data_IF_524099961108
#
_entry.id   IF_524099961108
#
_cell.length_a   1.000
_cell.length_b   1.000
_cell.length_c   1.000
_cell.angle_alpha   90.00
_cell.angle_beta   90.00
_cell.angle_gamma   90.00
#
_symmetry.space_group_name_H-M   'P 1'
#
loop_
_entity.id
_entity.type
_entity.pdbx_description
1 polymer ?
#
# COMPACT_ATOMS: atom_id res chain seq x y z
N UNK A 1 19.62 -6.22 26.04
CA UNK A 1 18.96 -6.59 24.95
C UNK A 1 17.40 -5.60 25.37
N UNK A 2 17.00 -5.19 24.20
CA UNK A 2 15.88 -4.53 24.07
C UNK A 2 14.64 -5.76 23.65
N UNK A 3 13.61 -6.10 24.20
CA UNK A 3 12.63 -7.11 24.01
C UNK A 3 12.01 -6.00 23.15
N UNK A 4 11.72 -6.50 21.71
CA UNK A 4 10.97 -6.11 20.80
C UNK A 4 9.61 -6.59 20.75
N UNK A 5 8.76 -5.51 21.13
CA UNK A 5 7.23 -5.43 21.37
C UNK A 5 6.77 -6.40 19.93
N UNK A 6 6.15 -7.62 20.33
CA UNK A 6 5.71 -8.16 19.34
C UNK A 6 4.56 -7.57 18.86
N UNK A 7 4.62 -7.13 17.74
CA UNK A 7 4.00 -6.22 16.72
C UNK A 7 2.32 -7.29 16.61
N UNK A 8 0.90 -6.97 16.80
CA UNK A 8 0.21 -7.40 16.45
C UNK A 8 -0.54 -8.77 15.40
N UNK A 9 0.92 -7.79 14.07
CA UNK A 9 0.91 -8.22 12.65
C UNK A 9 2.16 -9.52 12.87
N UNK A 10 3.02 -9.48 13.83
CA UNK A 10 3.68 -10.65 14.24
C UNK A 10 3.02 -12.07 14.74
N UNK A 11 1.92 -11.55 15.47
CA UNK A 11 1.02 -12.62 15.86
C UNK A 11 0.47 -13.28 14.75
N UNK A 12 -0.40 -12.39 13.72
CA UNK A 12 -1.03 -13.43 13.11
C UNK A 12 -0.21 -14.11 11.91
N UNK A 13 0.98 -13.44 11.68
CA UNK A 13 2.05 -14.28 10.78
C UNK A 13 2.52 -15.56 11.68
N UNK A 14 2.53 -15.60 12.87
CA UNK A 14 2.87 -17.06 13.62
C UNK A 14 1.78 -17.96 13.47
N UNK A 15 0.45 -17.54 13.63
CA UNK A 15 -0.70 -18.11 14.29
C UNK A 15 -0.52 -18.78 12.71
N UNK A 16 -0.63 -17.98 11.48
CA UNK A 16 -0.75 -18.59 9.58
C UNK A 16 0.40 -19.70 9.53
N UNK A 17 1.79 -19.48 10.28
CA UNK A 17 2.88 -19.78 9.98
C UNK A 17 2.49 -21.68 10.98
N UNK A 18 1.61 -21.51 12.04
CA UNK A 18 1.45 -22.99 12.95
C UNK A 18 0.26 -23.38 11.98
N UNK A 19 -1.12 -22.75 11.27
CA UNK A 19 -1.64 -23.45 10.71
C UNK A 19 -1.02 -24.18 9.65
N UNK A 20 -0.45 -23.74 8.65
CA UNK A 20 0.17 -24.73 7.32
C UNK A 20 0.95 -25.28 7.89
N UNK A 21 1.72 -25.48 8.88
CA UNK A 21 2.39 -26.64 10.26
C UNK A 21 1.71 -27.68 10.27
N UNK A 22 0.31 -27.39 10.89
CA UNK A 22 -0.40 -28.25 11.37
C UNK A 22 -1.36 -29.00 9.97
N UNK A 23 -1.61 -28.38 8.71
CA UNK A 23 -2.26 -28.76 7.79
C UNK A 23 -1.25 -29.45 7.29
N UNK A 24 -0.11 -28.89 6.85
CA UNK A 24 1.05 -30.15 6.08
C UNK A 24 2.16 -31.09 6.51
N UNK A 25 2.01 -30.57 7.35
CA UNK A 25 2.72 -31.89 8.34
C UNK A 25 4.24 -31.43 8.34
N UNK A 26 4.42 -29.83 7.53
CA UNK A 26 5.76 -29.61 7.40
C UNK A 26 6.70 -28.61 7.72
N UNK A 27 7.43 -28.12 8.12
CA UNK A 27 8.04 -26.58 8.59
C UNK A 27 7.49 -25.55 7.67
N UNK A 28 6.91 -24.58 8.35
CA UNK A 28 6.88 -23.21 7.08
C UNK A 28 7.91 -23.01 6.41
N UNK A 29 9.30 -22.91 7.48
CA UNK A 29 10.65 -22.75 6.25
C UNK A 29 10.47 -22.96 4.98
N UNK A 30 10.43 -24.70 4.61
CA UNK A 30 10.13 -25.30 3.51
C UNK A 30 9.30 -24.77 2.61
N UNK A 31 8.00 -24.55 3.08
CA UNK A 31 7.48 -23.94 2.12
C UNK A 31 7.20 -22.66 1.81
N UNK A 32 8.17 -21.51 2.34
CA UNK A 32 8.57 -20.23 1.80
C UNK A 32 9.89 -20.21 0.79
N UNK A 33 10.37 -21.39 0.45
CA UNK A 33 11.37 -21.57 -0.37
C UNK A 33 10.60 -22.13 -1.60
N UNK A 34 9.69 -21.24 -2.13
CA UNK A 34 9.09 -21.44 -3.94
C UNK A 34 10.65 -21.72 -4.85
N UNK A 35 11.35 -22.35 -5.21
CA UNK A 35 12.00 -22.44 -6.52
C UNK A 35 11.48 -21.44 -7.53
N UNK A 36 12.69 -20.40 -8.17
CA UNK A 36 12.17 -19.96 -9.08
C UNK A 36 11.52 -20.50 -9.81
N UNK A 37 10.35 -20.55 -10.64
CA UNK A 37 10.04 -21.58 -11.84
C UNK A 37 10.45 -20.70 -12.99
N UNK A 38 11.20 -21.52 -13.62
CA UNK A 38 11.78 -21.14 -14.77
C UNK A 38 10.35 -20.60 -16.07
N UNK A 39 10.35 -19.49 -15.84
CA UNK A 39 9.08 -18.59 -16.74
C UNK A 39 9.47 -18.31 -18.61
N UNK A 40 8.94 -18.62 -19.67
CA UNK A 40 9.63 -19.01 -21.10
C UNK A 40 8.97 -16.96 -21.47
N UNK A 41 8.76 -16.72 -20.48
CA UNK A 41 8.82 -14.87 -21.00
C UNK A 41 9.79 -14.06 -19.80
N UNK A 42 10.11 -13.05 -20.15
CA UNK A 42 11.04 -11.88 -19.75
C UNK A 42 9.85 -11.05 -18.74
N UNK A 43 10.53 -10.73 -17.74
CA UNK A 43 9.75 -9.42 -16.99
C UNK A 43 10.31 -8.47 -17.16
N UNK A 44 9.97 -7.14 -17.50
CA UNK A 44 10.50 -6.14 -17.87
C UNK A 44 9.95 -5.39 -16.59
N UNK A 45 10.48 -4.35 -15.52
CA UNK A 45 9.49 -3.39 -14.26
C UNK A 45 9.92 -2.32 -14.79
N UNK A 46 8.80 -1.37 -14.85
CA UNK A 46 9.09 -0.27 -14.74
C UNK A 46 8.46 0.73 -13.91
N UNK A 47 9.05 1.63 -13.02
CA UNK A 47 8.68 2.48 -11.87
C UNK A 47 8.13 3.86 -12.77
N UNK A 48 7.60 4.94 -12.19
CA UNK A 48 7.62 5.65 -12.57
C UNK A 48 7.79 6.60 -11.55
N UNK A 49 8.95 7.50 -11.26
CA UNK A 49 9.67 8.31 -10.20
C UNK A 49 8.74 9.94 -10.67
N UNK A 50 8.57 10.29 -9.64
CA UNK A 50 7.74 11.80 -9.52
C UNK A 50 8.46 12.64 -8.23
N UNK A 51 8.44 13.67 -8.61
CA UNK A 51 9.37 14.44 -7.21
C UNK A 51 8.12 14.74 -6.35
N UNK A 52 9.06 14.77 -4.89
CA UNK A 52 8.18 14.43 -3.78
C UNK A 52 7.13 15.30 -3.63
N UNK A 53 7.78 16.62 -3.75
CA UNK A 53 6.48 17.71 -3.45
C UNK A 53 5.79 17.36 -4.25
N UNK A 54 5.71 17.55 -5.81
CA UNK A 54 4.60 17.31 -7.06
C UNK A 54 3.80 15.70 -6.41
N UNK A 55 4.25 14.92 -5.94
CA UNK A 55 3.43 13.77 -5.46
C UNK A 55 2.71 13.81 -4.34
N UNK A 56 3.33 14.68 -3.57
CA UNK A 56 2.40 15.51 -2.51
C UNK A 56 1.68 16.11 -3.04
N UNK A 57 1.78 17.05 -3.53
CA UNK A 57 0.15 18.08 -4.01
C UNK A 57 -0.39 17.32 -4.94
N UNK A 58 -0.48 16.26 -5.82
CA UNK A 58 -1.37 15.46 -6.29
C UNK A 58 -2.27 15.30 -5.33
N UNK A 59 -1.65 14.45 -4.09
CA UNK A 59 -1.94 13.19 -3.46
C UNK A 59 -3.22 14.60 -2.10
N UNK A 60 -2.71 15.43 -2.00
CA UNK A 60 -3.43 16.32 -1.58
C UNK A 60 -4.84 16.79 -2.25
N UNK A 61 -4.28 17.34 -3.26
CA UNK A 61 -5.93 17.96 -4.28
C UNK A 61 -6.24 16.50 -4.54
N UNK A 62 -5.97 15.19 -4.83
CA UNK A 62 -6.80 13.90 -4.55
C UNK A 62 -7.74 13.64 -3.91
N UNK A 63 -7.47 14.12 -2.26
CA UNK A 63 -8.47 13.52 -1.55
C UNK A 63 -9.03 14.92 -1.11
N UNK A 64 -9.28 16.53 -1.58
CA UNK A 64 -10.12 17.18 -1.54
C UNK A 64 -10.60 16.66 -2.99
N UNK A 65 -10.53 16.47 -4.20
CA UNK A 65 -11.62 15.96 -5.06
C UNK A 65 -12.78 14.96 -4.35
N UNK A 66 -11.74 13.67 -4.36
CA UNK A 66 -13.03 12.61 -3.31
C UNK A 66 -13.76 13.15 -2.45
N UNK A 67 -13.67 14.42 -1.70
CA UNK A 67 -14.16 14.63 -0.59
C UNK A 67 -15.38 15.43 -1.57
N UNK A 68 -15.33 16.51 -1.99
CA UNK A 68 -16.15 17.00 -3.08
C UNK A 68 -17.33 16.11 -4.45
N UNK A 69 -16.54 14.67 -4.16
CA UNK A 69 -17.47 13.89 -5.19
C UNK A 69 -18.21 13.04 -4.12
N UNK A 70 -18.31 13.08 -2.95
CA UNK A 70 -18.76 12.54 -2.32
C UNK A 70 -18.03 11.52 -0.95
N UNK A 71 -17.14 11.57 -0.82
CA UNK A 71 -16.33 10.12 -0.21
C UNK A 71 -16.97 10.33 1.26
N UNK A 72 -17.26 11.36 1.98
CA UNK A 72 -17.96 11.34 3.06
C UNK A 72 -18.89 11.12 3.58
N UNK A 73 -20.20 10.96 2.23
CA UNK A 73 -21.57 10.60 2.23
C UNK A 73 -21.77 9.15 2.30
N UNK A 74 -20.32 8.28 1.33
CA UNK A 74 -20.17 6.89 0.98
C UNK A 74 -19.48 6.41 2.68
N UNK A 75 -18.76 7.36 2.85
CA UNK A 75 -17.78 6.60 4.58
C UNK A 75 -19.33 6.72 5.40
N UNK A 76 -20.69 7.36 5.14
CA UNK A 76 -21.19 7.38 6.39
C UNK A 76 -22.46 6.28 6.11
N UNK A 77 -22.47 6.06 4.60
CA UNK A 77 -23.31 4.90 4.19
C UNK A 77 -22.49 3.48 4.84
N UNK A 78 -21.31 3.37 4.65
CA UNK A 78 -20.15 2.10 5.19
C UNK A 78 -20.23 2.05 6.89
N UNK A 79 -20.59 3.24 7.33
CA UNK A 79 -20.30 3.40 8.87
C UNK A 79 -21.02 2.53 9.76
N UNK A 80 -22.17 1.71 9.30
CA UNK A 80 -22.27 0.18 10.21
C UNK A 80 -21.54 -1.09 10.13
N UNK A 81 -20.78 -0.88 9.13
CA UNK A 81 -20.14 -1.69 8.76
C UNK A 81 -18.40 -1.45 8.81
N UNK A 82 -18.23 -0.29 10.09
CA UNK A 82 -16.89 -0.12 10.29
C UNK A 82 -15.99 -0.93 10.81
N UNK A 83 -16.42 -2.14 11.69
CA UNK A 83 -15.76 -2.93 11.91
C UNK A 83 -14.66 -4.20 10.96
N UNK A 84 -15.52 -3.71 9.92
CA UNK A 84 -15.14 -4.93 8.46
C UNK A 84 -13.20 -4.17 7.99
N UNK A 85 -12.41 -5.38 8.08
CA UNK A 85 -11.10 -5.23 7.60
C UNK A 85 -11.12 -4.20 6.53
N UNK A 86 -11.94 -4.49 5.27
CA UNK A 86 -11.81 -4.15 4.31
C UNK A 86 -12.37 -2.41 4.48
N UNK A 87 -12.82 -1.98 5.17
CA UNK A 87 -12.76 -0.58 5.97
C UNK A 87 -12.43 0.13 6.71
N UNK A 88 -11.04 -0.75 7.14
CA UNK A 88 -9.85 -0.44 7.42
C UNK A 88 -8.86 0.57 7.09
N UNK A 89 -9.16 1.36 5.98
CA UNK A 89 -8.27 1.98 5.36
C UNK A 89 -8.08 2.84 4.92
N UNK A 90 -7.35 3.67 4.68
CA UNK A 90 -6.80 5.05 4.44
C UNK A 90 -8.07 6.24 3.91
N UNK A 91 -8.79 6.92 4.78
CA UNK A 91 -10.13 7.73 3.84
C UNK A 91 -11.07 7.06 4.81
N UNK A 92 -11.56 6.05 4.97
CA UNK A 92 -12.93 5.70 5.82
C UNK A 92 -12.81 5.40 7.24
N UNK A 93 -11.15 4.78 7.43
CA UNK A 93 -10.86 5.18 9.07
C UNK A 93 -10.78 6.38 9.58
N UNK A 94 -10.21 7.23 9.05
CA UNK A 94 -10.17 8.78 9.66
C UNK A 94 -11.57 9.32 9.64
N UNK A 95 -12.50 9.26 8.68
CA UNK A 95 -13.50 9.42 8.63
C UNK A 95 -14.85 8.73 9.83
N UNK A 96 -14.20 7.89 9.85
CA UNK A 96 -15.39 6.81 10.80
C UNK A 96 -14.47 7.49 12.23
N UNK A 97 -13.69 8.25 12.40
CA UNK A 97 -13.12 8.63 13.58
C UNK A 97 -13.88 9.88 14.22
N UNK A 98 -13.74 10.38 12.82
CA UNK A 98 -14.83 11.95 12.88
C UNK A 98 -16.15 11.55 13.15
N UNK A 99 -16.75 10.61 12.68
CA UNK A 99 -18.06 9.97 12.90
C UNK A 99 -18.43 9.63 13.48
N UNK A 100 -17.24 8.93 14.67
CA UNK A 100 -17.43 8.98 16.10
C UNK A 100 -17.31 9.84 17.10
N UNK A 101 -16.86 11.02 16.65
CA UNK A 101 -16.69 12.18 17.47
C UNK A 101 -14.95 12.35 18.23
N UNK A 102 -14.51 11.41 17.89
CA UNK A 102 -13.00 11.82 17.70
C UNK A 102 -12.14 12.47 17.26
N UNK A 103 -12.30 13.56 16.33
CA UNK A 103 -12.05 14.49 15.72
C UNK A 103 -12.84 15.21 15.00
N UNK A 104 -12.85 16.40 14.36
CA UNK A 104 -13.15 17.43 13.86
C UNK A 104 -13.07 16.85 12.31
N UNK A 105 -13.67 17.17 11.39
CA UNK A 105 -13.92 16.86 10.03
C UNK A 105 -12.88 17.70 9.39
N UNK A 106 -12.24 18.33 9.77
CA UNK A 106 -11.19 19.22 8.84
C UNK A 106 -9.62 18.27 9.52
N UNK A 107 -9.76 17.90 11.08
CA UNK A 107 -8.94 17.14 11.31
C UNK A 107 -8.39 15.81 10.47
N UNK A 108 -10.16 14.93 10.42
CA UNK A 108 -9.90 13.98 9.58
C UNK A 108 -9.60 13.96 7.88
N UNK A 109 -9.71 15.16 7.93
CA UNK A 109 -9.08 15.54 6.23
C UNK A 109 -7.22 15.79 6.14
N UNK A 110 -7.02 16.01 7.34
CA UNK A 110 -6.07 16.22 7.20
C UNK A 110 -4.92 15.36 7.67
N UNK A 111 -5.94 14.30 8.21
CA UNK A 111 -5.26 12.90 8.23
C UNK A 111 -5.45 11.80 7.12
N UNK A 112 -6.29 12.12 6.55
CA UNK A 112 -6.62 10.96 5.27
C UNK A 112 -5.02 11.54 4.51
N UNK A 113 -4.98 13.08 4.07
CA UNK A 113 -3.88 13.83 3.03
C UNK A 113 -2.25 12.87 4.00
N UNK A 114 -2.03 12.98 5.24
CA UNK A 114 -1.12 13.12 5.85
C UNK A 114 -1.08 11.19 5.79
N UNK A 115 -1.54 10.54 6.18
CA UNK A 115 -2.06 9.00 5.77
C UNK A 115 -1.25 8.27 4.54
N UNK A 116 -2.15 8.48 3.59
CA UNK A 116 -2.04 8.67 2.40
C UNK A 116 -0.39 8.88 1.56
N UNK A 117 0.00 9.96 2.37
CA UNK A 117 1.23 10.60 1.98
C UNK A 117 2.40 9.54 2.90
N UNK A 118 2.41 9.15 3.84
CA UNK A 118 3.06 8.10 4.64
C UNK A 118 2.82 7.14 3.71
N UNK A 119 2.00 6.41 2.99
CA UNK A 119 1.67 5.42 2.62
C UNK A 119 2.09 5.49 1.16
N UNK A 120 2.01 6.45 0.27
CA UNK A 120 3.06 6.44 -0.68
C UNK A 120 4.84 6.72 -0.32
N UNK A 121 4.89 6.80 0.95
CA UNK A 121 6.60 6.71 0.93
C UNK A 121 6.79 5.30 1.04
N UNK A 122 6.08 4.94 1.73
CA UNK A 122 6.21 3.38 2.28
C UNK A 122 6.16 2.71 1.22
N UNK A 123 5.41 2.53 0.30
CA UNK A 123 5.61 2.39 -1.27
C UNK A 123 6.84 2.27 -2.26
N UNK A 124 7.02 3.61 -1.79
CA UNK A 124 8.64 4.00 -3.13
C UNK A 124 9.66 3.38 -2.59
N UNK A 125 9.89 3.48 -0.64
CA UNK A 125 10.76 2.58 -0.17
C UNK A 125 11.19 1.06 -0.77
N UNK A 126 9.42 0.58 -0.80
CA UNK A 126 9.45 -0.89 -0.82
C UNK A 126 9.70 -0.97 -2.36
N UNK A 127 9.64 -0.61 -3.41
CA UNK A 127 10.11 -0.82 -4.86
C UNK A 127 11.69 -0.49 -5.09
N UNK A 128 11.83 0.30 -4.40
CA UNK A 128 13.21 1.11 -4.50
C UNK A 128 13.95 -0.32 -4.06
N UNK A 129 13.72 -1.12 -3.27
CA UNK A 129 14.75 -1.90 -3.06
C UNK A 129 14.84 -3.38 -4.30
N UNK A 130 14.21 -3.51 -5.56
CA UNK A 130 13.93 -4.01 -6.40
C UNK A 130 14.96 -3.29 -7.72
N UNK A 131 16.25 -3.94 -7.74
CA UNK A 131 17.37 -2.93 -8.81
C UNK A 131 17.16 -3.29 -9.74
N UNK A 132 16.18 -4.16 -10.46
CA UNK A 132 15.60 -4.13 -11.62
C UNK A 132 14.28 -3.43 -12.17
N UNK A 133 14.22 -2.46 -11.41
CA UNK A 133 13.17 -1.67 -11.41
C UNK A 133 13.82 -0.45 -12.62
N UNK A 134 13.35 -0.47 -13.99
CA UNK A 134 13.84 1.01 -14.22
C UNK A 134 12.96 1.85 -14.34
N UNK A 135 13.57 2.85 -13.46
CA UNK A 135 12.96 4.37 -12.95
C UNK A 135 12.74 5.26 -14.02
N UNK A 136 11.36 5.93 -14.40
CA UNK A 136 11.35 7.11 -15.63
C UNK A 136 10.50 8.11 -14.71
N UNK A 137 10.46 9.09 -15.31
CA UNK A 137 9.32 10.24 -15.37
C UNK A 137 7.93 9.65 -15.78
N UNK A 138 7.05 10.04 -15.08
CA UNK A 138 5.52 10.13 -15.74
C UNK A 138 5.82 10.38 -17.31
N UNK A 139 5.32 9.80 -17.97
CA UNK A 139 5.14 10.59 -19.55
C UNK A 139 6.03 9.99 -20.33
N UNK A 140 7.10 9.74 -20.02
CA UNK A 140 8.08 9.60 -20.50
C UNK A 140 8.34 8.25 -22.23
N UNK A 141 7.41 8.54 -22.82
CA UNK A 141 7.27 7.18 -23.32
C UNK A 141 8.14 6.75 -24.08
N UNK A 142 9.10 7.55 -25.03
CA UNK A 142 10.11 7.51 -25.96
C UNK A 142 11.32 6.38 -25.04
N UNK A 143 11.72 6.68 -23.67
CA UNK A 143 12.31 5.85 -22.52
C UNK A 143 12.10 4.84 -22.29
N UNK A 144 10.73 4.69 -22.56
CA UNK A 144 9.86 3.36 -22.21
C UNK A 144 10.49 2.44 -23.01
N UNK A 145 9.73 2.97 -24.31
CA UNK A 145 10.47 1.88 -25.91
C UNK A 145 11.32 1.80 -25.97
N UNK A 146 12.53 3.14 -25.81
CA UNK A 146 13.74 2.70 -25.94
C UNK A 146 14.26 1.35 -24.98
N UNK A 147 13.91 1.73 -23.62
CA UNK A 147 14.28 0.66 -22.62
C UNK A 147 13.96 -1.29 -23.12
N UNK A 148 12.51 -0.98 -23.35
CA UNK A 148 11.98 -2.29 -23.96
C UNK A 148 12.72 -2.79 -25.25
N UNK A 149 12.79 -1.76 -26.46
CA UNK A 149 13.56 -2.35 -27.25
C UNK A 149 14.79 -3.27 -27.15
N UNK A 150 15.67 -2.14 -26.21
CA UNK A 150 16.80 -2.64 -25.69
C UNK A 150 17.15 -3.87 -25.24
N UNK A 151 16.10 -4.25 -24.85
CA UNK A 151 15.96 -5.26 -23.72
C UNK A 151 15.73 -6.74 -23.82
N UNK A 152 14.85 -6.49 -25.31
CA UNK A 152 14.45 -8.17 -26.12
C UNK A 152 15.75 -8.28 -26.77
#
# INVERSE_FOLDING_TARGET
RRQRQMCIRDSARVVRALEVCLQTGRPYSEQRTKPRRERNFRILKIGTDVPRAELYGRIDRRVDEMLAEGLEVEARRLYPYKHLNALQTVGYKELFAYFDGRCSRDEAVELIKRNTRRYAKRQLTWFRRDPEIFWTPPGDTDKIIAYIDGTL
#
